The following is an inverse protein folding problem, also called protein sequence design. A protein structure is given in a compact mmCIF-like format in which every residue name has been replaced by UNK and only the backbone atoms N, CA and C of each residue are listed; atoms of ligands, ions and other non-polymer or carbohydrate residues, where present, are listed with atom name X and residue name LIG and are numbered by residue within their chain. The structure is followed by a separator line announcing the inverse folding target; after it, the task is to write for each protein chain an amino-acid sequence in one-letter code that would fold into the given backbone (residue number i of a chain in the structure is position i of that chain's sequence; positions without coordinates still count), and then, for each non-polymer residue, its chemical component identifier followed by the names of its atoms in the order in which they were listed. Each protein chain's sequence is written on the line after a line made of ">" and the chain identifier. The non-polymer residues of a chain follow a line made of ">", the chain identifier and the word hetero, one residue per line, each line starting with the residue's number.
data_IF_464572364445
#
_entry.id   IF_464572364445
#
_cell.length_a   1.000
_cell.length_b   1.000
_cell.length_c   1.000
_cell.angle_alpha   90.00
_cell.angle_beta   90.00
_cell.angle_gamma   90.00
#
_symmetry.space_group_name_H-M   'P 1'
#
loop_
_entity.id
_entity.type
_entity.pdbx_description
1 polymer ?
#
# COMPACT_ATOMS: atom_id res chain seq x y z
N UNK A 1 -14.89 -11.83 25.04
CA UNK A 1 -14.83 -10.68 23.66
C UNK A 1 -14.73 -10.98 22.43
N UNK A 2 -15.68 -10.84 21.47
CA UNK A 2 -14.75 -11.46 20.07
C UNK A 2 -13.86 -9.93 19.40
N UNK A 3 -12.80 -10.31 18.70
CA UNK A 3 -11.59 -9.53 18.84
C UNK A 3 -12.38 -8.90 17.42
N UNK A 4 -12.76 -7.44 17.26
CA UNK A 4 -13.25 -6.91 16.32
C UNK A 4 -12.38 -6.94 15.37
N UNK A 5 -12.64 -7.83 13.86
CA UNK A 5 -11.48 -7.59 12.97
C UNK A 5 -11.79 -6.64 12.07
N UNK A 6 -11.11 -5.69 12.10
CA UNK A 6 -10.17 -4.62 11.34
C UNK A 6 -10.53 -4.89 9.93
N UNK A 7 -10.47 -5.92 9.24
CA UNK A 7 -11.16 -5.92 7.85
C UNK A 7 -12.50 -6.24 7.64
N UNK A 8 -13.09 -5.53 8.70
CA UNK A 8 -14.61 -5.70 8.52
C UNK A 8 -15.51 -4.38 7.62
N UNK A 9 -15.75 -4.11 6.81
CA UNK A 9 -16.42 -3.43 6.06
C UNK A 9 -16.94 -1.94 6.70
N UNK A 10 -17.47 -2.35 7.94
CA UNK A 10 -18.07 -1.50 8.90
C UNK A 10 -17.58 -2.14 10.65
N UNK A 11 -16.81 -1.55 11.09
CA UNK A 11 -16.53 -1.79 12.52
C UNK A 11 -18.09 -1.36 13.14
N UNK A 12 -18.44 -2.79 14.27
CA UNK A 12 -19.64 -2.85 14.82
C UNK A 12 -19.77 -1.49 16.20
N UNK A 13 -18.52 -1.47 16.76
CA UNK A 13 -18.29 -0.14 17.94
C UNK A 13 -18.31 1.12 18.03
N UNK A 14 -18.52 1.54 18.69
CA UNK A 14 -18.98 3.42 18.94
C UNK A 14 -17.11 3.71 18.28
N UNK A 15 -17.52 5.00 17.47
CA UNK A 15 -16.12 5.28 17.25
C UNK A 15 -15.25 6.23 18.30
N UNK A 16 -13.92 5.95 18.85
CA UNK A 16 -13.19 6.77 19.67
C UNK A 16 -12.07 6.61 19.38
N UNK A 17 -12.45 8.14 18.96
CA UNK A 17 -11.05 8.93 17.93
C UNK A 17 -9.59 8.93 19.16
N UNK A 18 -8.57 9.19 18.82
CA UNK A 18 -7.43 9.04 19.20
C UNK A 18 -6.33 9.90 18.26
N UNK A 19 -6.01 10.92 19.19
CA UNK A 19 -4.61 11.78 18.26
C UNK A 19 -3.48 11.21 18.32
N UNK A 20 -2.49 11.26 17.56
CA UNK A 20 -1.07 10.93 17.80
C UNK A 20 -0.28 11.72 16.66
N UNK A 21 0.93 11.93 17.23
CA UNK A 21 2.37 12.99 16.95
C UNK A 21 2.96 11.65 16.44
N UNK A 22 3.40 11.97 15.07
CA UNK A 22 4.41 11.55 14.62
C UNK A 22 5.29 12.13 13.42
N UNK A 23 5.69 11.62 12.99
CA UNK A 23 6.95 12.14 11.38
C UNK A 23 6.39 11.46 9.71
N UNK A 24 6.25 12.08 8.90
CA UNK A 24 5.74 11.72 7.76
C UNK A 24 6.44 12.87 6.44
N UNK A 25 7.51 12.06 5.66
CA UNK A 25 7.96 12.55 4.75
C UNK A 25 9.11 13.91 5.56
N UNK A 26 9.90 13.67 6.28
CA UNK A 26 10.32 14.63 7.24
C UNK A 26 9.52 15.49 8.33
N UNK A 27 8.57 16.11 8.09
CA UNK A 27 7.59 16.55 8.65
C UNK A 27 6.89 15.52 10.09
N UNK A 28 6.81 16.80 11.13
CA UNK A 28 6.05 16.82 12.06
C UNK A 28 4.53 17.02 12.21
N UNK A 29 3.74 16.06 12.59
CA UNK A 29 2.80 15.66 11.91
C UNK A 29 1.82 15.53 13.26
N UNK A 30 0.30 15.70 13.25
CA UNK A 30 -0.36 15.41 14.13
C UNK A 30 -2.01 14.55 13.26
N UNK A 31 -1.75 13.51 13.61
CA UNK A 31 -2.72 12.76 13.00
C UNK A 31 -3.99 12.15 13.63
N UNK A 32 -5.35 11.81 13.03
CA UNK A 32 -6.23 11.26 13.83
C UNK A 32 -6.72 9.87 13.21
N UNK A 33 -6.42 8.94 14.52
CA UNK A 33 -6.65 7.69 14.02
C UNK A 33 -8.03 7.16 15.09
N UNK A 34 -8.42 6.03 15.17
CA UNK A 34 -9.76 5.34 16.07
C UNK A 34 -9.64 3.97 16.27
N UNK A 35 -10.06 3.67 17.04
CA UNK A 35 -10.42 1.91 17.32
C UNK A 35 -10.90 1.26 16.04
N UNK A 36 -11.01 0.02 15.83
CA UNK A 36 -11.35 -0.55 14.70
C UNK A 36 -10.77 -0.57 13.41
N UNK A 37 -9.23 0.34 13.63
CA UNK A 37 -8.33 0.11 12.52
C UNK A 37 -7.31 -0.78 12.56
N UNK A 38 -6.21 -0.65 12.08
CA UNK A 38 -5.03 -1.32 12.07
C UNK A 38 -4.35 -0.10 12.81
N UNK A 39 -3.29 -0.69 14.06
CA UNK A 39 -2.48 -0.14 14.29
C UNK A 39 -2.67 1.61 15.02
N UNK A 40 -3.82 1.37 15.64
CA UNK A 40 -4.39 2.77 16.04
C UNK A 40 -3.59 4.12 17.09
N UNK A 41 -2.53 3.08 17.49
CA UNK A 41 -2.28 3.71 18.62
C UNK A 41 -0.71 4.32 18.02
N UNK A 42 0.31 3.95 17.32
CA UNK A 42 1.23 3.66 16.72
C UNK A 42 1.31 4.08 14.91
N UNK A 43 2.13 4.16 14.23
CA UNK A 43 2.44 3.54 12.95
C UNK A 43 3.10 2.52 13.29
N UNK A 44 2.61 1.45 12.16
CA UNK A 44 2.97 -0.18 12.50
C UNK A 44 4.18 -0.34 12.05
N UNK A 45 5.04 -1.05 12.70
CA UNK A 45 6.75 -1.05 12.64
C UNK A 45 6.70 -1.49 11.17
N UNK A 46 6.50 -2.38 10.73
CA UNK A 46 6.37 -3.01 9.36
C UNK A 46 6.15 -1.64 8.23
N UNK A 47 5.14 -0.89 8.36
CA UNK A 47 5.29 0.37 7.45
C UNK A 47 6.36 1.38 7.97
N UNK A 48 6.75 1.46 9.18
CA UNK A 48 8.29 2.05 9.32
C UNK A 48 9.28 1.60 8.70
N UNK A 49 9.50 0.41 8.81
CA UNK A 49 10.24 -0.47 7.44
C UNK A 49 10.39 -0.08 6.32
N UNK A 50 9.48 0.06 5.85
CA UNK A 50 8.72 0.08 4.47
C UNK A 50 9.42 1.74 3.75
N UNK A 51 8.71 2.75 4.84
CA UNK A 51 8.67 3.84 4.20
C UNK A 51 10.58 4.24 4.28
N UNK A 52 11.09 3.55 5.53
CA UNK A 52 12.64 3.60 5.00
C UNK A 52 13.42 3.03 4.40
N UNK A 53 12.79 1.97 3.55
CA UNK A 53 13.52 1.20 2.41
C UNK A 53 13.11 1.85 1.55
N UNK A 54 12.18 2.15 1.03
CA UNK A 54 11.66 2.80 -0.63
C UNK A 54 12.17 4.01 -1.08
N UNK A 55 12.70 3.73 -2.53
CA UNK A 55 13.06 4.99 -3.31
C UNK A 55 12.11 5.87 -2.79
N UNK A 56 12.53 7.09 -3.28
CA UNK A 56 11.17 8.57 -3.45
C UNK A 56 10.00 8.00 -4.10
N UNK A 57 8.66 8.25 -4.43
CA UNK A 57 8.14 7.77 -5.04
C UNK A 57 8.05 8.55 -6.74
N UNK A 58 7.69 7.71 -7.84
CA UNK A 58 6.64 8.76 -8.65
C UNK A 58 6.66 10.54 -9.11
N UNK A 59 7.24 11.33 -9.07
CA UNK A 59 6.74 12.66 -8.97
C UNK A 59 4.99 12.83 -9.55
N UNK A 60 4.30 12.08 -10.17
CA UNK A 60 2.80 12.21 -10.85
C UNK A 60 2.61 10.53 -11.30
N UNK A 61 1.18 10.77 -11.78
CA UNK A 61 0.76 9.42 -12.71
C UNK A 61 -0.45 9.35 -11.10
N UNK A 62 -0.87 8.16 -11.13
CA UNK A 62 -1.48 7.17 -9.88
C UNK A 62 -0.49 6.80 -9.33
N UNK A 63 -0.63 6.57 -7.90
CA UNK A 63 0.35 5.96 -6.81
C UNK A 63 -0.89 4.96 -6.36
N UNK A 64 -0.97 3.79 -5.44
CA UNK A 64 -1.32 3.14 -5.06
C UNK A 64 -1.00 2.77 -3.21
N UNK A 65 -1.60 3.26 -2.25
CA UNK A 65 -1.46 2.73 -0.90
C UNK A 65 -2.79 1.49 -0.67
N UNK A 66 -1.95 0.31 -0.99
CA UNK A 66 -2.68 -0.90 -0.89
C UNK A 66 -3.34 -1.28 0.44
N UNK A 67 -4.24 -1.29 1.15
CA UNK A 67 -4.59 -1.49 2.34
C UNK A 67 -4.04 -0.36 3.39
N UNK A 68 -4.82 0.75 3.30
CA UNK A 68 -4.05 2.05 3.48
C UNK A 68 -4.24 2.23 5.09
N UNK A 69 -5.11 1.19 5.68
CA UNK A 69 -5.92 2.04 7.24
C UNK A 69 -6.05 3.46 7.25
N UNK A 70 -5.23 4.20 8.29
CA UNK A 70 -5.80 5.16 8.63
C UNK A 70 -4.82 6.51 8.03
N UNK A 71 -3.73 5.59 7.05
CA UNK A 71 -3.11 6.34 5.89
C UNK A 71 -1.75 6.62 6.05
N UNK A 72 -0.81 6.26 6.79
CA UNK A 72 0.54 6.65 7.09
C UNK A 72 1.19 6.37 5.73
N UNK A 73 0.97 5.29 5.07
CA UNK A 73 1.73 5.58 3.73
C UNK A 73 0.97 6.32 2.57
N UNK A 74 -0.26 6.50 2.43
CA UNK A 74 -0.95 7.67 1.39
C UNK A 74 -0.68 9.10 1.92
N UNK A 75 -0.42 9.22 3.06
CA UNK A 75 -0.01 10.76 3.48
C UNK A 75 1.52 10.93 3.24
N UNK A 76 2.27 9.98 3.51
CA UNK A 76 3.34 9.93 2.63
C UNK A 76 3.58 9.89 1.37
N UNK A 77 3.15 9.51 0.42
CA UNK A 77 3.19 9.35 -0.37
C UNK A 77 2.74 11.00 -1.33
N UNK A 78 1.49 11.26 -0.80
CA UNK A 78 1.36 12.97 -1.27
C UNK A 78 2.02 13.71 -1.16
N UNK A 79 2.50 13.64 0.45
CA UNK A 79 3.53 14.56 0.78
C UNK A 79 4.65 14.59 -0.07
N UNK A 80 5.33 13.65 -0.78
CA UNK A 80 6.51 13.42 -1.58
C UNK A 80 5.85 13.56 -3.04
N UNK A 81 4.79 13.67 -3.47
CA UNK A 81 4.73 13.56 -4.63
C UNK A 81 3.14 14.10 -5.03
N UNK A 82 3.36 15.66 -4.74
CA UNK A 82 2.22 16.76 -4.57
C UNK A 82 1.61 16.66 -6.01
N UNK A 83 1.68 16.43 -7.00
CA UNK A 83 1.43 16.22 -8.40
C UNK A 83 1.18 14.95 -8.86
N UNK A 84 0.92 14.09 -8.52
CA UNK A 84 0.63 12.76 -8.73
C UNK A 84 -1.09 12.37 -7.69
N UNK A 85 -2.18 11.47 -8.04
CA UNK A 85 -2.80 11.18 -7.63
C UNK A 85 -2.90 10.16 -6.45
N UNK A 86 -2.79 10.27 -5.34
CA UNK A 86 -2.87 8.87 -4.64
C UNK A 86 -4.01 7.95 -3.85
N UNK A 87 -4.02 7.15 -4.58
CA UNK A 87 -5.27 6.34 -4.54
C UNK A 87 -4.63 5.34 -2.51
N UNK A 88 -5.76 5.97 -1.87
CA UNK A 88 -5.52 5.13 -0.31
C UNK A 88 -6.61 4.15 -0.56
N UNK A 89 -6.69 2.82 -0.39
CA UNK A 89 -7.52 1.52 -0.64
C UNK A 89 -7.79 1.08 0.24
N UNK A 90 -8.83 1.05 0.92
CA UNK A 90 -9.18 -0.36 2.05
C UNK A 90 -10.36 -0.24 1.98
N UNK A 91 -10.81 -2.00 2.77
CA UNK A 91 -12.33 -1.84 2.97
C UNK A 91 -12.52 -1.71 3.81
N UNK A 92 -12.11 -1.09 4.88
CA UNK A 92 -12.65 -0.25 6.03
C UNK A 92 -13.19 1.04 5.91
N UNK A 93 -14.41 1.15 5.73
CA UNK A 93 -14.74 2.56 5.42
C UNK A 93 -14.29 3.54 6.68
N UNK A 94 -14.09 3.31 8.23
CA UNK A 94 -13.74 3.64 8.85
C UNK A 94 -11.97 4.32 9.08
N UNK A 95 -11.10 3.41 8.18
CA UNK A 95 -9.98 4.10 7.69
C UNK A 95 -10.15 4.69 7.27
N UNK A 96 -10.52 4.43 5.91
CA UNK A 96 -11.02 5.72 4.74
C UNK A 96 -11.24 7.22 5.23
N UNK A 97 -12.60 6.90 6.39
CA UNK A 97 -13.30 8.34 6.48
C UNK A 97 -11.62 8.89 7.16
N UNK A 98 -10.97 7.85 8.46
CA UNK A 98 -9.70 8.75 8.91
C UNK A 98 -8.85 9.15 8.16
N UNK A 99 -8.61 8.72 6.91
CA UNK A 99 -7.71 9.29 5.62
C UNK A 99 -8.09 10.52 5.17
N UNK A 100 -9.39 10.65 4.95
CA UNK A 100 -9.86 11.93 4.76
C UNK A 100 -9.81 13.08 5.20
N UNK A 101 -10.34 12.36 6.77
CA UNK A 101 -9.46 13.61 7.59
C UNK A 101 -8.32 13.70 7.78
N UNK A 102 -7.38 13.09 7.83
CA UNK A 102 -5.99 13.36 8.14
C UNK A 102 -5.77 14.24 6.80
N UNK A 103 -5.96 14.04 5.61
CA UNK A 103 -5.61 14.81 4.17
C UNK A 103 -6.12 16.53 4.90
N UNK A 104 -8.09 16.06 4.56
CA UNK A 104 -8.27 17.66 4.70
C UNK A 104 -6.97 18.62 6.06
N UNK A 105 -7.08 17.77 7.12
CA UNK A 105 -6.34 18.75 8.63
C UNK A 105 -5.22 18.73 7.79
N UNK A 106 -4.13 18.03 6.77
CA UNK A 106 -2.95 17.95 6.29
C UNK A 106 -3.00 19.31 4.96
N UNK A 107 -3.79 19.89 4.99
CA UNK A 107 -4.46 20.71 3.50
C UNK A 107 -3.77 19.70 2.28
N UNK A 108 -3.80 18.44 2.05
CA UNK A 108 -3.57 17.51 0.98
C UNK A 108 -4.15 16.76 -0.02
N UNK A 109 -4.58 17.65 -1.13
CA UNK A 109 -5.59 17.55 -1.89
C UNK A 109 -5.87 16.54 -3.00
N UNK A 110 -4.62 15.81 -2.99
CA UNK A 110 -4.36 14.76 -3.91
C UNK A 110 -4.52 12.85 -3.51
N UNK A 111 -4.93 12.96 -2.29
CA UNK A 111 -5.55 11.69 -2.04
C UNK A 111 -6.89 11.04 -2.56
N UNK A 112 -6.75 10.36 -2.89
CA UNK A 112 -8.46 9.66 -3.08
C UNK A 112 -8.41 8.48 -2.25
N UNK A 113 -9.36 8.54 -1.57
CA UNK A 113 -9.87 7.12 -0.02
C UNK A 113 -11.01 6.82 -0.70
N UNK A 114 -10.73 5.40 -1.40
CA UNK A 114 -11.62 4.12 -2.02
C UNK A 114 -12.04 3.35 -1.46
N UNK A 115 -12.97 2.53 -1.57
CA UNK A 115 -12.84 0.83 -1.17
C UNK A 115 -12.70 0.04 -2.66
N UNK A 116 -12.14 -0.93 -2.65
CA UNK A 116 -11.74 -1.49 -3.95
C UNK A 116 -12.85 -1.73 -5.07
N UNK A 117 -14.17 -1.95 -5.08
CA UNK A 117 -15.10 -1.39 -5.78
C UNK A 117 -15.14 0.05 -6.64
N UNK A 118 -14.56 0.77 -5.84
CA UNK A 118 -14.74 2.45 -6.00
C UNK A 118 -13.72 2.07 -6.98
N UNK A 119 -12.64 2.05 -6.95
CA UNK A 119 -11.90 2.48 -7.70
C UNK A 119 -11.53 1.92 -9.40
N UNK A 120 -11.65 2.57 -10.13
CA UNK A 120 -12.13 2.23 -11.67
C UNK A 120 -10.83 1.56 -12.19
N UNK A 121 -11.94 0.09 -13.19
CA UNK A 121 -10.70 -0.75 -13.83
C UNK A 121 -9.52 -0.66 -14.35
N UNK A 122 -9.73 0.75 -15.21
CA UNK A 122 -9.08 1.01 -16.19
C UNK A 122 -7.76 2.07 -15.39
N UNK A 123 -7.66 2.17 -14.05
CA UNK A 123 -6.52 2.83 -13.42
C UNK A 123 -5.63 1.89 -13.46
N UNK A 124 -4.16 2.66 -13.70
CA UNK A 124 -2.91 1.84 -13.71
C UNK A 124 -2.30 2.68 -12.91
N UNK A 125 -0.83 2.31 -12.12
CA UNK A 125 -0.18 2.79 -10.88
C UNK A 125 1.21 2.82 -11.28
N UNK A 126 1.77 3.76 -11.28
CA UNK A 126 3.17 4.47 -11.36
C UNK A 126 4.21 3.49 -10.15
N UNK A 127 3.54 3.43 -9.26
CA UNK A 127 3.69 2.57 -8.03
C UNK A 127 2.66 1.88 -6.88
N UNK A 128 3.03 0.72 -6.47
CA UNK A 128 2.11 0.24 -5.47
C UNK A 128 2.78 0.29 -4.07
N UNK A 129 2.55 0.64 -3.27
CA UNK A 129 3.09 0.26 -1.72
C UNK A 129 2.13 -0.37 -0.70
N UNK A 130 2.67 -1.31 -0.14
CA UNK A 130 1.47 -1.73 0.73
C UNK A 130 2.37 -2.61 1.67
N UNK A 131 1.69 -2.25 3.23
CA UNK A 131 1.55 -3.62 4.16
C UNK A 131 0.16 -4.45 4.14
N UNK A 132 0.99 -5.52 3.69
CA UNK A 132 -0.84 -6.29 3.45
C UNK A 132 -1.09 -6.65 4.36
N UNK A 133 -2.78 -7.14 4.49
CA UNK A 133 -3.31 -7.64 6.03
C UNK A 133 -2.58 -9.42 5.82
N UNK A 134 -1.91 -9.46 6.38
CA UNK A 134 -1.34 -11.16 6.34
C UNK A 134 -2.26 -11.92 7.10
N UNK A 135 -2.80 -11.86 7.83
CA UNK A 135 -3.66 -12.19 8.72
C UNK A 135 -4.99 -12.41 8.68
N UNK A 136 -5.56 -11.83 7.24
CA UNK A 136 -7.13 -12.70 6.58
C UNK A 136 -6.92 -14.18 5.69
N UNK A 137 -5.42 -14.50 6.11
CA UNK A 137 -5.14 -15.73 5.48
C UNK A 137 -4.85 -15.45 3.94
N UNK A 138 -3.83 -16.62 3.84
CA UNK A 138 -3.68 -17.05 2.68
C UNK A 138 -4.17 -16.40 1.24
N UNK A 139 -5.22 -17.29 1.41
CA UNK A 139 -6.03 -16.89 -0.14
C UNK A 139 -6.83 -15.75 -0.39
N UNK A 140 -6.90 -15.08 0.56
CA UNK A 140 -8.07 -13.50 0.67
C UNK A 140 -6.18 -12.83 0.47
N UNK A 141 -5.10 -12.79 1.01
CA UNK A 141 -4.06 -12.10 0.56
C UNK A 141 -3.52 -12.54 -0.79
N UNK A 142 -3.46 -13.69 -1.51
CA UNK A 142 -3.05 -13.62 -2.88
C UNK A 142 -4.15 -13.46 -3.88
N UNK A 143 -5.83 -13.21 -3.37
CA UNK A 143 -6.49 -13.05 -4.22
C UNK A 143 -6.58 -11.48 -4.31
N UNK A 144 -6.41 -10.56 -3.24
CA UNK A 144 -5.85 -9.15 -2.84
C UNK A 144 -4.61 -8.57 -4.42
N UNK A 145 -3.78 -9.62 -3.99
CA UNK A 145 -2.33 -9.10 -5.01
C UNK A 145 -2.31 -9.55 -6.19
N UNK A 146 -2.96 -10.27 -6.99
CA UNK A 146 -3.98 -10.83 -7.92
C UNK A 146 -4.35 -10.20 -8.60
N UNK A 147 -5.29 -9.37 -7.96
CA UNK A 147 -5.81 -8.56 -8.50
C UNK A 147 -5.60 -6.97 -8.59
N UNK A 148 -4.43 -6.54 -7.80
CA UNK A 148 -3.76 -5.41 -8.29
C UNK A 148 -2.05 -5.21 -8.64
N UNK A 149 -1.54 -6.19 -8.25
CA UNK A 149 0.03 -6.59 -9.24
C UNK A 149 -0.13 -6.05 -10.35
N UNK A 150 -1.12 -6.25 -11.36
CA UNK A 150 -1.27 -6.27 -12.69
C UNK A 150 -0.93 -5.07 -13.23
N UNK A 151 -2.19 -4.25 -12.24
CA UNK A 151 -2.31 -2.74 -12.52
C UNK A 151 -1.43 -1.56 -12.28
N UNK A 152 -0.20 -2.38 -12.01
CA UNK A 152 1.33 -1.22 -12.15
C UNK A 152 1.92 -1.13 -13.23
N UNK A 153 2.17 -0.01 -13.82
CA UNK A 153 2.39 0.47 -15.26
C UNK A 153 3.55 -0.71 -15.73
N UNK A 154 4.22 -0.92 -16.89
CA UNK A 154 5.32 -1.37 -17.20
C UNK A 154 6.81 -0.58 -16.79
N UNK A 155 7.34 -0.79 -16.35
CA UNK A 155 8.89 -0.77 -15.46
C UNK A 155 8.39 -0.02 -14.43
N UNK A 156 7.81 -0.41 -13.83
CA UNK A 156 7.09 0.47 -12.82
C UNK A 156 7.12 -0.42 -11.30
N UNK A 157 7.36 -0.13 -10.15
CA UNK A 157 7.46 -1.46 -8.58
C UNK A 157 6.89 -1.31 -7.92
N UNK A 158 6.09 -2.51 -7.56
CA UNK A 158 5.41 -2.54 -6.25
C UNK A 158 6.49 -2.95 -4.74
N UNK A 159 5.83 -2.67 -4.16
CA UNK A 159 6.67 -2.53 -2.89
C UNK A 159 5.86 -3.21 -1.31
N UNK A 160 5.97 -4.16 -0.93
CA UNK A 160 5.40 -5.10 -0.15
C UNK A 160 6.55 -4.98 1.69
N UNK A 161 5.59 -4.85 2.12
CA UNK A 161 6.05 -5.31 3.75
C UNK A 161 5.66 -6.35 4.19
N UNK A 162 6.63 -7.26 4.65
CA UNK A 162 6.23 -8.58 5.36
C UNK A 162 7.05 -8.96 6.42
N UNK A 163 6.19 -8.86 7.75
CA UNK A 163 7.03 -9.96 8.80
C UNK A 163 7.14 -11.07 8.18
N UNK A 164 8.76 -11.39 8.46
CA UNK A 164 9.56 -12.63 8.36
C UNK A 164 8.59 -13.95 8.92
N UNK A 165 8.22 -13.52 10.17
CA UNK A 165 7.71 -15.22 10.94
C UNK A 165 5.90 -15.15 10.20
N UNK A 166 5.35 -14.34 9.67
CA UNK A 166 4.44 -14.53 8.98
C UNK A 166 4.11 -14.69 7.33
N UNK A 167 5.48 -15.36 6.88
CA UNK A 167 5.59 -16.07 5.92
C UNK A 167 6.16 -15.39 4.42
N UNK A 168 6.87 -14.66 4.72
CA UNK A 168 7.55 -13.37 3.68
C UNK A 168 8.20 -14.10 2.33
N UNK A 169 8.87 -15.16 3.41
CA UNK A 169 9.41 -16.61 2.23
C UNK A 169 8.61 -17.33 1.08
N UNK A 170 7.25 -17.52 1.92
CA UNK A 170 6.48 -18.38 0.56
C UNK A 170 5.29 -17.34 0.25
N UNK A 171 5.03 -16.21 0.31
CA UNK A 171 4.76 -15.03 -0.78
C UNK A 171 5.75 -14.52 -1.49
N UNK A 172 6.82 -14.73 -1.04
CA UNK A 172 8.06 -14.07 -2.37
C UNK A 172 7.80 -15.35 -3.42
N UNK A 173 7.85 -16.70 -2.76
CA UNK A 173 7.88 -17.68 -3.89
C UNK A 173 6.93 -17.48 -4.63
N UNK A 174 5.65 -17.64 -3.97
CA UNK A 174 4.07 -17.39 -4.61
C UNK A 174 4.11 -16.54 -5.06
N UNK A 175 4.34 -15.04 -5.37
CA UNK A 175 4.76 -13.96 -6.64
C UNK A 175 5.50 -14.20 -7.59
N UNK A 176 7.16 -14.68 -7.27
CA UNK A 176 7.72 -15.41 -8.43
C UNK A 176 6.76 -16.43 -9.42
N UNK A 177 6.20 -17.20 -8.58
CA UNK A 177 5.43 -18.32 -9.56
C UNK A 177 4.43 -18.22 -10.40
N UNK A 178 3.20 -17.08 -9.66
CA UNK A 178 2.06 -16.41 -10.07
C UNK A 178 2.20 -15.77 -11.22
N UNK A 179 3.42 -14.67 -11.42
CA UNK A 179 3.88 -13.63 -12.64
C UNK A 179 4.82 -13.93 -12.61
N UNK A 180 5.60 -14.93 -13.47
CA UNK A 180 6.76 -15.30 -13.80
C UNK A 180 7.41 -14.47 -15.07
N UNK A 181 6.17 -14.48 -15.69
CA UNK A 181 7.26 -13.83 -17.17
C UNK A 181 7.32 -12.19 -17.09
N UNK A 182 5.68 -11.51 -16.51
CA UNK A 182 5.63 -9.95 -16.46
C UNK A 182 6.52 -9.39 -15.26
N UNK A 183 6.67 -9.72 -14.04
CA UNK A 183 7.05 -9.19 -12.99
C UNK A 183 8.27 -10.30 -12.38
N UNK A 184 9.66 -9.39 -12.17
CA UNK A 184 10.39 -9.75 -11.75
C UNK A 184 10.50 -9.08 -9.79
N UNK A 185 10.58 -9.99 -8.78
CA UNK A 185 10.50 -10.24 -7.70
C UNK A 185 11.73 -10.64 -6.68
N UNK A 186 12.20 -9.41 -5.98
CA UNK A 186 13.12 -9.51 -5.07
C UNK A 186 12.95 -9.26 -4.04
N UNK A 187 13.94 -9.65 -2.64
CA UNK A 187 13.92 -9.18 -1.59
C UNK A 187 14.74 -7.78 -1.50
N UNK A 188 14.48 -6.41 -1.39
CA UNK A 188 14.84 -5.07 -1.40
C UNK A 188 15.75 -4.74 -0.13
N UNK A 189 15.15 -5.65 0.98
CA UNK A 189 15.52 -5.06 2.29
C UNK A 189 15.06 -5.97 3.68
N UNK A 190 15.79 -6.35 4.44
CA UNK A 190 15.62 -6.90 5.74
C UNK A 190 15.66 -5.97 7.08
N UNK A 191 14.99 -5.58 7.81
CA UNK A 191 15.09 -4.45 9.08
C UNK A 191 13.95 -5.19 10.24
N UNK A 192 14.37 -5.21 11.14
CA UNK A 192 13.44 -4.96 12.31
C UNK A 192 12.35 -6.60 12.26
N UNK A 193 12.96 -7.11 11.90
CA UNK A 193 11.74 -8.93 11.68
C UNK A 193 10.96 -8.63 10.37
N UNK A 194 10.87 -7.98 9.76
CA UNK A 194 10.26 -7.08 8.23
C UNK A 194 11.14 -7.69 6.91
N UNK A 195 10.85 -7.95 6.13
CA UNK A 195 11.18 -7.82 4.86
C UNK A 195 10.27 -6.98 3.63
N UNK A 196 11.38 -6.08 2.54
CA UNK A 196 10.71 -5.57 1.99
C UNK A 196 10.92 -6.10 0.26
N UNK A 197 9.76 -6.64 0.27
CA UNK A 197 9.97 -7.42 -1.15
C UNK A 197 9.61 -6.52 -2.01
N UNK A 198 10.11 -6.21 -3.64
CA UNK A 198 10.06 -5.66 -4.38
C UNK A 198 9.68 -6.13 -5.77
N UNK A 199 8.20 -5.72 -6.56
CA UNK A 199 8.22 -6.38 -7.97
C UNK A 199 8.27 -5.10 -8.64
N UNK A 200 9.14 -5.68 -9.60
CA UNK A 200 9.35 -4.18 -10.97
C UNK A 200 8.58 -5.07 -12.01
N UNK A 201 7.43 -4.57 -12.20
CA UNK A 201 6.98 -4.81 -13.93
C UNK A 201 7.76 -4.61 -15.21
N UNK A 202 8.47 -5.46 -15.59
CA UNK A 202 8.85 -6.09 -17.24
C UNK A 202 8.44 -4.82 -17.88
N UNK A 203 9.19 -3.60 -18.47
CA UNK A 203 8.65 -2.88 -19.86
C UNK A 203 8.66 -4.27 -21.13
N UNK A 204 7.35 -4.18 -21.77
CA UNK A 204 7.25 -4.78 -22.79
C UNK A 204 8.40 -5.25 -23.60
N UNK A 205 9.16 -5.97 -24.09
CA UNK A 205 10.10 -6.19 -25.29
C UNK A 205 9.44 -5.48 -26.40
N UNK A 206 9.87 -4.22 -26.59
CA UNK A 206 9.65 -3.94 -28.25
C UNK A 206 10.13 -4.68 -29.18
N UNK A 207 9.13 -5.78 -29.92
CA UNK A 207 9.39 -6.61 -31.20
C UNK A 207 10.98 -6.51 -31.79
N UNK A 208 11.60 -7.22 -32.25
CA UNK A 208 12.73 -7.09 -33.50
C UNK A 208 12.16 -6.04 -34.01
N UNK A 209 13.37 -4.59 -34.06
CA UNK A 209 13.15 -4.26 -35.23
C UNK A 209 13.25 -5.10 -36.48
N UNK A 210 12.22 -4.76 -37.30
CA UNK A 210 12.17 -5.27 -38.69
C UNK A 210 13.47 -4.90 -39.46
N UNK A 211 14.86 -5.45 -39.72
CA UNK A 211 15.43 -5.44 -40.68
C UNK A 211 14.95 -5.01 -41.91
N UNK A 212 14.35 -3.95 -42.61
CA UNK A 212 13.92 -4.00 -44.13
C UNK A 212 15.44 -4.20 -45.11
N UNK A 213 15.45 -5.12 -45.72
CA UNK A 213 16.23 -5.67 -46.60
C UNK A 213 15.82 -4.67 -47.83
#
# INVERSE_FOLDING_TARGET
>A
MASEHYFSASPGSELKTRTIRTRLAGHEVELTTANGVFSPERIDTGTQVLLASVPAPPPGGNLLDLGCGWGPIALTLALESPHATVWAVDVNERALDLVRANAEKMSIPNIKAATPENVPEDVTFMTIWSNPPIRVGKNELHNLLEKWIPRLEPGCDAWLVVQRNLGSDSLHRWLQATFPDEFAFVRASTNKGYRVLRGRRRSGMTGPIGIVR
#
